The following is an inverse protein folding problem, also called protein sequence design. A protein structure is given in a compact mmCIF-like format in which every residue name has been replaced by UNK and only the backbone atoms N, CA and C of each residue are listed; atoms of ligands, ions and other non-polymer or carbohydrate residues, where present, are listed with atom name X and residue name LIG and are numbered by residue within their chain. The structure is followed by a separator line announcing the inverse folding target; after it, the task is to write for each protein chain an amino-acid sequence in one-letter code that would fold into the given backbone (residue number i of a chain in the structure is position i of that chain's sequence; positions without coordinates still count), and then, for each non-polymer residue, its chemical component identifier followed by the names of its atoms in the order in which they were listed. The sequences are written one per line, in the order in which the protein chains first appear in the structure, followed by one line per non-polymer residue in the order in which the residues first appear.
data_IF_521554473636
#
_entry.id   IF_521554473636
#
_cell.length_a   1.000
_cell.length_b   1.000
_cell.length_c   1.000
_cell.angle_alpha   90.00
_cell.angle_beta   90.00
_cell.angle_gamma   90.00
#
_symmetry.space_group_name_H-M   'P 1'
#
loop_
_entity.id
_entity.type
_entity.pdbx_description
1 polymer ?
#
# COMPACT_ATOMS: atom_id res chain seq x y z
N UNK A 1 -33.74 -48.76 30.54
CA UNK A 1 -32.65 -48.57 30.33
C UNK A 1 -33.01 -47.55 29.22
N UNK A 2 -32.65 -46.44 29.08
CA UNK A 2 -33.29 -45.35 28.12
C UNK A 2 -31.68 -45.04 27.18
N UNK A 3 -30.76 -45.49 26.02
CA UNK A 3 -29.82 -44.79 26.22
C UNK A 3 -30.43 -43.79 24.78
N UNK A 4 -29.35 -42.32 25.64
CA UNK A 4 -29.38 -41.76 24.77
C UNK A 4 -28.57 -41.14 23.83
N UNK A 5 -28.51 -41.19 22.60
CA UNK A 5 -27.77 -40.74 21.23
C UNK A 5 -27.38 -39.18 21.41
N UNK A 6 -26.58 -38.54 21.70
CA UNK A 6 -26.26 -37.11 21.01
C UNK A 6 -25.45 -37.51 19.81
N UNK A 7 -26.41 -36.88 18.87
CA UNK A 7 -25.61 -35.95 17.62
C UNK A 7 -24.62 -35.24 17.74
N UNK A 8 -23.45 -34.99 17.56
CA UNK A 8 -22.55 -34.17 17.52
C UNK A 8 -22.72 -33.68 15.65
N UNK A 9 -22.92 -32.74 15.76
CA UNK A 9 -23.12 -32.19 14.35
C UNK A 9 -21.95 -31.35 14.20
N UNK A 10 -21.19 -31.90 13.10
CA UNK A 10 -19.82 -31.25 12.83
C UNK A 10 -19.57 -30.52 11.54
N UNK A 11 -19.82 -28.85 11.97
CA UNK A 11 -20.16 -27.83 11.03
C UNK A 11 -18.75 -27.58 10.76
N UNK A 12 -18.47 -28.09 9.11
CA UNK A 12 -17.78 -27.83 8.06
C UNK A 12 -17.53 -25.96 8.27
N UNK A 13 -16.40 -25.45 8.43
CA UNK A 13 -16.16 -23.76 8.11
C UNK A 13 -15.22 -24.10 6.73
N UNK A 14 -16.10 -24.55 5.30
CA UNK A 14 -15.17 -24.50 4.28
C UNK A 14 -14.77 -22.90 4.18
N UNK A 15 -13.56 -22.94 4.01
CA UNK A 15 -12.75 -21.58 3.61
C UNK A 15 -12.20 -21.50 2.39
N UNK A 16 -13.68 -20.38 2.08
CA UNK A 16 -13.28 -20.30 0.79
C UNK A 16 -12.02 -19.52 0.10
N UNK A 17 -11.21 -20.77 0.19
CA UNK A 17 -9.85 -20.01 -1.06
C UNK A 17 -10.42 -19.28 -2.34
N UNK A 18 -10.20 -17.87 -2.21
CA UNK A 18 -10.18 -17.12 -3.87
C UNK A 18 -9.48 -17.54 -4.47
N UNK A 19 -9.34 -18.12 -5.67
CA UNK A 19 -8.54 -18.45 -7.10
C UNK A 19 -8.05 -17.30 -7.39
N UNK A 20 -6.73 -16.73 -7.18
CA UNK A 20 -5.71 -15.75 -7.69
C UNK A 20 -6.59 -15.62 -9.11
N UNK A 21 -6.64 -14.17 -8.85
CA UNK A 21 -7.32 -13.56 -10.43
C UNK A 21 -6.35 -13.70 -11.43
N UNK A 22 -7.02 -14.22 -12.84
CA UNK A 22 -6.64 -14.43 -14.06
C UNK A 22 -5.72 -13.31 -14.14
N UNK A 23 -4.53 -13.14 -15.16
CA UNK A 23 -4.04 -12.46 -15.46
C UNK A 23 -4.42 -11.48 -16.59
N UNK A 24 -4.32 -10.10 -16.27
CA UNK A 24 -4.92 -8.52 -16.65
C UNK A 24 -5.99 -8.35 -16.23
N UNK A 25 -6.77 -9.40 -15.44
CA UNK A 25 -8.46 -8.95 -14.67
C UNK A 25 -7.96 -8.23 -13.63
N UNK A 26 -8.91 -6.94 -13.05
CA UNK A 26 -8.95 -6.47 -12.11
C UNK A 26 -9.16 -7.16 -10.75
N UNK A 27 -8.61 -7.24 -9.86
CA UNK A 27 -9.35 -7.82 -8.34
C UNK A 27 -9.26 -6.24 -7.73
N UNK A 28 -10.94 -6.08 -7.18
CA UNK A 28 -11.15 -5.30 -6.25
C UNK A 28 -10.22 -5.68 -4.20
N UNK A 29 -9.43 -4.83 -3.79
CA UNK A 29 -8.91 -4.63 -2.86
C UNK A 29 -9.47 -4.39 -1.35
N UNK A 30 -10.31 -3.75 -2.08
CA UNK A 30 -11.58 -2.85 -0.70
C UNK A 30 -12.93 -3.19 -1.26
N UNK A 31 -13.89 -3.77 -0.55
CA UNK A 31 -15.39 -3.59 -1.35
C UNK A 31 -16.18 -2.75 -0.89
N UNK A 32 -15.44 -1.53 -0.63
CA UNK A 32 -16.29 -0.76 0.10
C UNK A 32 -17.02 -0.59 1.33
N UNK A 33 -16.81 -1.86 2.33
CA UNK A 33 -17.92 -2.38 3.18
C UNK A 33 -16.80 -3.01 4.53
N UNK A 34 -16.03 -3.40 4.09
CA UNK A 34 -15.47 -3.80 5.15
C UNK A 34 -13.48 -4.20 5.07
N UNK A 35 -13.16 -4.53 5.62
CA UNK A 35 -11.63 -4.82 5.92
C UNK A 35 -10.96 -5.88 5.53
N UNK A 36 -12.36 -6.59 4.67
CA UNK A 36 -12.07 -8.20 4.65
C UNK A 36 -10.87 -8.10 3.38
N UNK A 37 -9.90 -8.83 3.49
CA UNK A 37 -8.88 -9.18 2.54
C UNK A 37 -7.20 -8.48 3.41
N UNK A 38 -7.50 -7.72 3.85
CA UNK A 38 -6.52 -6.68 5.04
C UNK A 38 -6.27 -6.99 6.26
N UNK A 39 -5.16 -7.69 6.85
CA UNK A 39 -4.40 -8.08 8.27
C UNK A 39 -3.07 -7.32 8.54
N UNK A 40 -2.75 -7.21 9.62
CA UNK A 40 -1.67 -6.70 10.52
C UNK A 40 -0.30 -7.46 9.65
N UNK A 41 0.68 -7.09 9.67
CA UNK A 41 2.02 -7.69 9.07
C UNK A 41 2.20 -9.52 10.14
N UNK A 42 1.61 -9.93 10.75
CA UNK A 42 1.75 -10.81 12.07
C UNK A 42 0.54 -11.48 11.83
N UNK A 43 -0.50 -11.50 11.07
CA UNK A 43 -1.56 -11.60 10.52
C UNK A 43 -2.96 -11.90 11.27
N UNK A 44 -2.66 -10.73 12.23
CA UNK A 44 -3.86 -10.38 12.72
C UNK A 44 -5.28 -9.57 12.21
N UNK A 45 -6.04 -9.71 12.73
CA UNK A 45 -7.31 -8.13 11.90
C UNK A 45 -6.72 -6.92 12.48
N UNK A 46 -6.90 -6.10 11.40
CA UNK A 46 -6.79 -4.31 11.61
C UNK A 46 -6.82 -3.97 12.72
N UNK A 47 -6.29 -2.92 13.52
CA UNK A 47 -6.23 -2.19 14.78
C UNK A 47 -7.52 -1.73 14.46
N UNK A 48 -7.74 -1.23 15.84
CA UNK A 48 -8.83 0.13 16.08
C UNK A 48 -9.01 0.95 15.61
N UNK A 49 -7.64 1.60 14.96
CA UNK A 49 -7.70 3.14 13.98
C UNK A 49 -8.18 2.60 13.00
N UNK A 50 -8.39 1.62 11.85
CA UNK A 50 -9.16 1.50 10.72
C UNK A 50 -10.89 0.81 11.16
N UNK A 51 -11.04 1.72 10.39
CA UNK A 51 -12.98 1.88 9.80
C UNK A 51 -13.15 1.71 8.73
N UNK A 52 -14.55 1.82 8.28
CA UNK A 52 -14.75 1.89 6.85
C UNK A 52 -16.05 2.78 7.09
N UNK A 53 -16.10 3.85 6.70
CA UNK A 53 -17.02 4.70 6.48
C UNK A 53 -17.36 5.77 5.09
N UNK A 54 -18.76 5.69 5.30
CA UNK A 54 -19.23 5.99 3.59
C UNK A 54 -18.67 5.34 2.52
N UNK A 55 -18.47 4.08 2.26
CA UNK A 55 -17.53 3.58 1.77
C UNK A 55 -16.18 4.07 1.18
N UNK A 56 -15.67 4.19 2.31
CA UNK A 56 -14.20 4.38 2.20
C UNK A 56 -13.61 3.71 3.65
N UNK A 57 -12.22 3.05 3.22
CA UNK A 57 -11.28 2.65 4.30
C UNK A 57 -10.84 3.94 5.36
N UNK A 58 -11.04 4.07 6.52
CA UNK A 58 -10.45 5.70 7.14
C UNK A 58 -9.54 4.63 7.99
N UNK A 59 -8.20 5.48 8.07
CA UNK A 59 -7.39 5.69 9.26
C UNK A 59 -7.40 7.08 9.72
N UNK A 60 -7.96 6.74 11.61
CA UNK A 60 -8.15 7.80 12.28
C UNK A 60 -6.79 8.36 12.94
N UNK A 61 -6.09 7.71 12.73
CA UNK A 61 -4.72 8.46 13.23
C UNK A 61 -4.22 8.03 14.59
N UNK A 62 -3.35 8.61 15.37
CA UNK A 62 -2.48 8.21 16.31
C UNK A 62 -2.19 7.26 16.84
N UNK A 63 -1.67 7.04 16.10
CA UNK A 63 -0.94 5.37 15.88
C UNK A 63 -1.60 3.28 16.05
N UNK A 64 -3.22 4.09 16.58
CA UNK A 64 -3.76 2.68 16.83
C UNK A 64 -3.87 2.01 15.68
N UNK A 65 -3.87 1.83 14.29
CA UNK A 65 -4.42 1.32 12.96
C UNK A 65 -3.61 0.00 12.64
N UNK A 66 -2.31 0.82 12.53
CA UNK A 66 -1.07 -0.19 12.48
C UNK A 66 -1.04 -0.45 11.03
N UNK A 67 0.30 -1.28 10.39
CA UNK A 67 0.30 -1.45 8.94
C UNK A 67 -1.07 -2.53 8.61
N UNK A 68 -1.67 -2.22 7.48
CA UNK A 68 -2.27 -2.78 7.10
C UNK A 68 -1.47 -3.75 5.62
N UNK A 69 -1.19 -5.18 5.49
CA UNK A 69 -0.98 -5.95 4.05
C UNK A 69 -1.58 -6.46 3.43
N UNK A 70 -1.85 -6.96 2.28
CA UNK A 70 -2.50 -7.50 1.46
C UNK A 70 -2.28 -9.11 1.81
N UNK A 71 -2.42 -10.25 1.45
CA UNK A 71 -3.00 -11.65 1.40
C UNK A 71 -1.72 -12.49 0.78
N UNK A 72 -2.01 -11.89 -0.70
CA UNK A 72 -1.19 -12.20 -1.90
C UNK A 72 -0.18 -11.14 -1.87
N UNK A 73 0.83 -11.83 -2.89
CA UNK A 73 2.18 -11.20 -3.08
C UNK A 73 1.71 -10.78 -4.73
N UNK A 74 2.52 -9.41 -4.97
CA UNK A 74 2.53 -8.98 -6.72
C UNK A 74 4.24 -9.07 -7.13
N UNK A 75 4.49 -9.09 -8.13
CA UNK A 75 5.82 -8.86 -8.82
C UNK A 75 5.27 -8.44 -9.94
N UNK A 76 4.54 -8.29 -11.17
CA UNK A 76 4.34 -7.03 -12.25
C UNK A 76 2.95 -7.09 -11.87
N UNK A 77 2.73 -5.58 -11.67
CA UNK A 77 1.13 -5.22 -11.52
C UNK A 77 0.98 -3.49 -11.89
N UNK A 78 -0.69 -3.63 -12.03
CA UNK A 78 -1.22 -2.24 -11.76
C UNK A 78 -1.93 -2.46 -10.45
N UNK A 79 -1.44 -1.37 -9.60
CA UNK A 79 -2.28 -1.02 -8.49
C UNK A 79 -2.74 0.58 -8.75
N UNK A 80 -4.15 1.06 -8.38
CA UNK A 80 -4.89 1.70 -8.58
C UNK A 80 -5.38 1.98 -6.85
N UNK A 81 -5.67 3.11 -6.70
CA UNK A 81 -6.76 3.68 -5.26
C UNK A 81 -6.90 5.27 -5.82
N UNK A 82 -7.94 5.84 -4.84
CA UNK A 82 -7.87 7.31 -4.30
C UNK A 82 -7.84 7.37 -3.27
N UNK A 83 -7.10 8.56 -2.77
CA UNK A 83 -7.05 8.93 -1.16
C UNK A 83 -6.58 10.39 -0.93
N UNK A 84 -7.17 10.80 0.40
CA UNK A 84 -7.37 11.73 1.03
C UNK A 84 -6.53 12.01 1.95
N UNK A 85 -5.51 12.53 2.75
CA UNK A 85 -4.61 12.76 3.47
C UNK A 85 -5.44 13.94 4.40
N UNK A 86 -5.27 14.37 5.80
CA UNK A 86 -5.21 15.64 6.80
C UNK A 86 -4.23 17.02 6.21
N UNK A 87 -4.56 17.96 6.88
CA UNK A 87 -3.63 18.93 6.81
C UNK A 87 -2.34 18.42 7.52
N UNK A 88 -1.32 18.46 7.03
CA UNK A 88 0.43 18.29 7.55
C UNK A 88 0.49 16.97 7.53
N UNK A 89 -0.46 15.77 6.80
CA UNK A 89 -0.85 14.94 7.03
C UNK A 89 0.14 14.06 6.11
N UNK A 90 0.57 12.81 6.57
CA UNK A 90 2.16 11.94 6.32
C UNK A 90 1.20 10.40 6.14
N UNK A 91 1.41 10.00 5.28
CA UNK A 91 0.62 8.92 4.84
C UNK A 91 1.58 7.70 3.57
N UNK A 92 1.23 6.46 3.19
CA UNK A 92 2.04 6.04 2.16
C UNK A 92 1.25 4.26 1.83
N UNK A 93 1.32 4.04 0.57
CA UNK A 93 1.43 2.98 -0.01
C UNK A 93 2.55 1.93 -0.36
N UNK A 94 2.98 0.79 0.11
CA UNK A 94 4.21 0.50 0.05
C UNK A 94 3.70 -0.65 -0.68
N UNK A 95 4.76 -1.18 -1.75
CA UNK A 95 4.81 -2.32 -2.62
C UNK A 95 5.84 -3.18 -2.64
N UNK A 96 6.16 -4.13 -2.82
CA UNK A 96 7.02 -5.28 -3.12
C UNK A 96 7.65 -5.32 -1.56
N UNK A 97 6.19 -5.55 -0.70
CA UNK A 97 6.92 -5.80 0.84
C UNK A 97 7.29 -7.22 1.55
N UNK A 98 8.30 -7.35 2.24
CA UNK A 98 8.65 -8.18 2.07
C UNK A 98 9.41 -8.19 3.80
N UNK A 99 9.61 -9.62 4.47
CA UNK A 99 10.40 -9.44 5.81
C UNK A 99 11.44 -8.85 5.49
N UNK A 100 12.37 -7.79 6.25
CA UNK A 100 13.94 -7.68 6.17
C UNK A 100 13.86 -7.31 7.55
N UNK A 101 14.61 -8.67 8.24
CA UNK A 101 15.47 -8.68 9.79
C UNK A 101 14.11 -8.87 10.89
N UNK A 102 13.87 -7.61 11.31
CA UNK A 102 12.95 -7.69 12.49
C UNK A 102 11.85 -6.72 11.65
N UNK A 103 11.88 -6.14 10.53
CA UNK A 103 10.71 -4.96 9.55
C UNK A 103 10.18 -5.25 8.43
N UNK A 104 9.00 -4.84 8.68
CA UNK A 104 8.50 -4.88 7.06
C UNK A 104 8.77 -3.86 6.04
N UNK A 105 9.68 -4.17 5.42
CA UNK A 105 10.00 -3.03 4.19
C UNK A 105 9.85 -3.15 3.25
N UNK A 106 9.58 -2.20 1.90
CA UNK A 106 8.94 -2.00 0.91
C UNK A 106 9.41 -0.97 -0.20
N UNK A 107 8.89 -0.91 -1.46
CA UNK A 107 9.26 0.58 -1.62
C UNK A 107 8.06 1.17 -1.55
N UNK A 108 8.19 2.74 -1.39
CA UNK A 108 7.04 3.73 -0.75
C UNK A 108 6.35 5.03 -2.06
N UNK A 109 4.70 4.33 -2.42
CA UNK A 109 4.48 5.76 -3.01
C UNK A 109 4.14 7.08 -1.94
N UNK A 110 4.66 7.61 -1.81
CA UNK A 110 4.61 8.56 -0.92
C UNK A 110 3.41 9.29 -0.69
N UNK A 111 2.39 9.44 0.13
CA UNK A 111 1.00 10.20 0.14
C UNK A 111 1.31 11.38 1.72
N UNK A 112 1.91 12.66 1.25
CA UNK A 112 2.24 13.90 2.28
C UNK A 112 1.91 15.29 1.86
N UNK A 113 1.11 16.06 2.33
CA UNK A 113 0.48 17.20 2.58
C UNK A 113 2.37 18.10 1.95
N UNK A 114 2.66 18.20 0.93
CA UNK A 114 3.68 18.58 0.16
C UNK A 114 3.52 20.28 0.69
N UNK A 115 4.76 20.87 1.12
CA UNK A 115 5.30 21.91 1.77
C UNK A 115 4.45 22.51 3.12
N UNK A 116 3.86 21.52 3.69
CA UNK A 116 2.85 21.87 4.93
C UNK A 116 3.31 20.62 6.00
N UNK A 117 3.65 19.62 5.59
CA UNK A 117 4.20 18.72 6.41
C UNK A 117 6.25 18.87 6.63
N UNK A 118 6.53 18.82 7.86
CA UNK A 118 8.02 19.06 7.66
C UNK A 118 8.99 18.23 6.53
N UNK A 119 8.69 17.09 6.56
CA UNK A 119 9.31 15.69 5.79
C UNK A 119 8.95 16.47 3.85
N UNK A 120 7.61 16.57 3.72
CA UNK A 120 7.06 16.78 2.35
C UNK A 120 7.50 18.25 1.60
N UNK A 121 8.66 18.14 1.58
CA UNK A 121 9.30 19.16 0.74
C UNK A 121 9.39 18.71 -0.99
N UNK A 122 8.61 19.82 -1.59
CA UNK A 122 8.41 19.99 -3.33
C UNK A 122 9.78 19.49 -4.01
N UNK A 123 9.47 18.41 -4.33
CA UNK A 123 10.82 18.13 -5.22
C UNK A 123 11.57 17.08 -4.41
N UNK A 124 11.73 17.23 -3.48
CA UNK A 124 12.61 16.07 -2.62
C UNK A 124 12.00 14.75 -3.13
N UNK A 125 13.36 13.61 -2.59
CA UNK A 125 12.96 12.25 -2.68
C UNK A 125 11.47 11.75 -2.02
N UNK A 126 10.88 12.59 -0.86
CA UNK A 126 9.77 12.27 0.64
C UNK A 126 8.88 13.20 0.02
N UNK A 127 8.33 14.03 -1.16
CA UNK A 127 7.21 14.09 -1.81
C UNK A 127 6.23 13.12 -1.82
N UNK A 128 5.20 13.82 -2.15
CA UNK A 128 4.07 12.83 -2.65
C UNK A 128 4.31 12.69 -4.04
N UNK A 129 4.38 11.50 -4.45
CA UNK A 129 4.22 10.56 -5.19
C UNK A 129 5.45 10.04 -5.82
N UNK A 130 7.00 10.59 -4.79
CA UNK A 130 8.22 9.74 -5.44
C UNK A 130 7.99 8.20 -4.70
N UNK A 131 9.08 7.41 -5.26
CA UNK A 131 9.22 6.54 -4.75
C UNK A 131 10.42 6.83 -3.66
N UNK A 132 9.48 7.10 -2.04
CA UNK A 132 10.43 7.28 -1.08
C UNK A 132 11.56 7.08 -1.05
N UNK A 133 12.70 8.43 -0.69
CA UNK A 133 14.16 8.44 -0.29
C UNK A 133 14.83 7.54 -1.52
N UNK A 134 14.34 7.21 -3.19
CA UNK A 134 14.66 6.41 -3.95
C UNK A 134 15.27 8.05 -5.34
N UNK A 135 13.18 8.04 -5.51
CA UNK A 135 13.16 8.72 -6.53
C UNK A 135 12.49 9.81 -6.48
N UNK A 136 12.86 11.45 -6.59
CA UNK A 136 11.58 12.26 -6.70
C UNK A 136 10.75 11.92 -7.89
N UNK A 137 9.48 12.66 -7.27
CA UNK A 137 8.38 13.10 -8.32
C UNK A 137 8.97 14.20 -9.36
N UNK A 138 7.86 14.24 -10.03
CA UNK A 138 7.87 15.94 -10.85
C UNK A 138 7.44 16.99 -9.75
N UNK A 139 8.30 18.13 -10.08
CA UNK A 139 7.99 18.78 -9.03
C UNK A 139 6.56 19.55 -9.26
N UNK A 140 6.43 19.80 -10.88
CA UNK A 140 5.24 20.45 -11.36
C UNK A 140 3.44 19.25 -11.33
N UNK A 141 3.98 18.08 -10.42
CA UNK A 141 2.84 17.39 -10.16
C UNK A 141 1.46 17.68 -10.02
N UNK A 142 0.16 17.42 -10.57
CA UNK A 142 -1.28 17.49 -10.36
C UNK A 142 -1.63 17.49 -9.29
N UNK A 143 -1.02 17.79 -8.03
CA UNK A 143 -1.27 17.25 -6.76
C UNK A 143 -2.15 17.88 -6.12
N UNK A 144 -3.91 17.39 -5.59
CA UNK A 144 -5.02 18.36 -4.89
C UNK A 144 -4.24 18.41 -3.30
N UNK A 145 -4.60 19.81 -2.91
CA UNK A 145 -4.51 20.20 -1.73
C UNK A 145 -5.32 18.98 -0.74
N UNK A 146 -4.37 19.14 0.61
CA UNK A 146 -4.84 17.58 1.78
C UNK A 146 -6.51 18.55 1.65
N UNK A 147 -6.96 17.30 2.30
CA UNK A 147 -8.58 17.07 2.71
C UNK A 147 -9.32 16.93 0.70
N UNK A 148 -8.40 17.09 -0.03
CA UNK A 148 -9.37 16.35 -1.95
C UNK A 148 -8.89 15.45 -1.55
N UNK A 149 -9.47 14.67 -2.60
CA UNK A 149 -9.47 13.48 -3.24
C UNK A 149 -8.18 13.85 -4.28
N UNK A 150 -7.05 12.68 -4.42
CA UNK A 150 -6.36 12.50 -5.46
C UNK A 150 -6.81 11.10 -5.92
N UNK A 151 -6.27 10.57 -7.11
CA UNK A 151 -5.77 9.27 -7.66
C UNK A 151 -4.75 8.81 -8.03
N UNK A 152 -4.03 7.83 -7.50
CA UNK A 152 -3.08 7.34 -7.96
C UNK A 152 -3.15 5.87 -8.73
N UNK A 153 -1.95 6.02 -9.79
CA UNK A 153 -1.32 4.72 -9.68
C UNK A 153 -0.07 3.99 -10.16
N UNK A 154 0.41 3.11 -9.57
CA UNK A 154 1.62 2.56 -9.95
C UNK A 154 1.41 0.98 -10.93
N UNK A 155 2.22 1.33 -11.73
CA UNK A 155 2.49 0.23 -12.76
C UNK A 155 3.95 -0.24 -12.35
N UNK A 156 4.13 -1.70 -12.00
CA UNK A 156 5.53 -2.07 -12.06
C UNK A 156 5.80 -3.66 -13.13
N UNK A 157 6.46 -3.66 -13.97
CA UNK A 157 6.54 -4.59 -15.01
C UNK A 157 7.97 -5.04 -15.19
N UNK A 158 8.58 -5.89 -14.73
CA UNK A 158 9.66 -6.53 -15.36
C UNK A 158 10.76 -5.07 -14.88
N UNK A 159 10.71 -5.06 -13.38
CA UNK A 159 11.42 -3.96 -13.34
C UNK A 159 10.94 -2.86 -13.24
N UNK A 160 10.78 -2.26 -14.15
CA UNK A 160 9.86 -1.10 -14.50
C UNK A 160 9.34 -0.25 -13.52
N UNK A 161 9.31 0.69 -13.11
CA UNK A 161 8.22 1.29 -11.81
C UNK A 161 7.86 2.74 -12.51
N UNK A 162 6.71 2.84 -12.42
CA UNK A 162 5.73 4.12 -12.62
C UNK A 162 4.66 4.55 -11.80
N UNK A 163 4.98 5.55 -11.26
CA UNK A 163 3.90 6.30 -10.11
C UNK A 163 3.19 7.47 -11.19
N UNK A 164 2.01 7.37 -11.34
CA UNK A 164 1.14 8.04 -11.66
C UNK A 164 -0.05 9.12 -10.35
N UNK A 165 0.17 10.24 -10.65
CA UNK A 165 -0.78 11.30 -9.70
C UNK A 165 -1.91 11.70 -10.79
N UNK A 166 -3.09 11.63 -10.03
CA UNK A 166 -4.14 12.14 -11.24
C UNK A 166 -3.79 12.15 -12.69
N UNK A 167 -3.70 10.58 -13.25
CA UNK A 167 -3.58 10.56 -14.60
C UNK A 167 -2.36 10.97 -15.33
N UNK A 168 -1.61 11.86 -14.56
CA UNK A 168 -0.05 12.22 -15.13
C UNK A 168 1.12 11.17 -14.32
N UNK A 169 1.92 10.70 -15.34
CA UNK A 169 2.93 9.87 -15.12
C UNK A 169 3.71 11.16 -14.23
N UNK A 170 4.49 10.80 -13.34
CA UNK A 170 5.25 11.73 -12.41
C UNK A 170 6.67 10.95 -12.11
N UNK A 171 6.69 9.74 -11.69
CA UNK A 171 7.68 9.27 -11.70
C UNK A 171 7.92 7.76 -12.51
N UNK A 172 9.28 7.94 -13.52
CA UNK A 172 9.53 6.58 -14.06
C UNK A 172 10.81 6.01 -13.75
N UNK A 173 11.27 4.99 -13.09
CA UNK A 173 12.45 4.15 -12.60
C UNK A 173 12.17 2.93 -12.35
N UNK A 174 13.94 2.38 -13.39
CA UNK A 174 14.08 1.20 -13.54
C UNK A 174 14.62 0.28 -12.69
N UNK A 175 14.19 -0.24 -11.67
CA UNK A 175 15.04 -1.33 -10.24
C UNK A 175 16.16 -2.09 -11.00
N UNK A 176 16.02 -2.21 -12.15
CA UNK A 176 17.34 -2.85 -12.86
C UNK A 176 18.76 -2.07 -13.09
N UNK A 177 18.84 -0.85 -13.29
CA UNK A 177 19.69 0.24 -13.28
C UNK A 177 20.57 0.16 -12.33
N UNK A 178 21.77 0.50 -13.14
CA UNK A 178 22.85 1.38 -12.48
C UNK A 178 22.46 2.56 -11.50
N UNK A 179 21.16 3.57 -12.11
CA UNK A 179 20.81 4.67 -11.27
C UNK A 179 20.21 4.53 -10.14
N UNK A 180 19.36 2.94 -9.95
CA UNK A 180 19.25 2.54 -9.04
C UNK A 180 19.40 1.81 -7.78
N UNK A 181 20.69 1.67 -8.43
CA UNK A 181 21.86 1.34 -7.10
C UNK A 181 22.60 2.02 -6.79
N UNK A 182 22.87 3.15 -7.49
CA UNK A 182 23.25 4.47 -6.86
C UNK A 182 22.13 4.80 -6.12
N UNK A 183 21.01 5.37 -6.13
CA UNK A 183 19.86 5.83 -5.88
C UNK A 183 19.76 4.89 -4.24
N UNK A 184 19.85 3.68 -4.43
CA UNK A 184 19.57 2.91 -2.93
C UNK A 184 21.11 2.98 -2.32
N UNK A 185 22.04 3.12 -2.44
CA UNK A 185 23.16 3.25 -1.94
C UNK A 185 23.91 4.81 -1.03
N UNK A 186 22.54 5.46 -1.41
CA UNK A 186 22.65 7.04 -0.75
C UNK A 186 21.51 6.82 0.44
N UNK A 187 20.55 6.14 0.18
CA UNK A 187 18.89 6.39 0.74
C UNK A 187 19.58 5.73 2.26
N UNK A 188 18.24 5.59 3.07
CA UNK A 188 18.49 4.98 4.45
C UNK A 188 18.50 3.50 4.15
N UNK A 189 18.05 3.00 3.06
CA UNK A 189 18.17 1.40 2.68
C UNK A 189 19.38 1.17 2.14
N UNK A 190 20.09 1.31 2.42
CA UNK A 190 21.65 0.75 1.84
C UNK A 190 21.97 -0.22 2.63
N UNK A 191 21.36 -0.33 3.88
CA UNK A 191 22.24 -1.82 4.39
C UNK A 191 21.01 -2.63 4.94
N UNK A 192 19.62 -2.69 4.14
CA UNK A 192 18.94 -3.10 4.17
C UNK A 192 19.17 -4.39 3.50
N UNK A 193 19.38 -5.50 3.54
CA UNK A 193 20.11 -6.59 2.84
C UNK A 193 18.56 -7.35 2.64
N UNK A 194 18.13 -7.46 1.10
CA UNK A 194 16.33 -8.07 1.36
C UNK A 194 15.35 -6.88 0.93
N UNK A 195 15.87 -5.70 0.90
CA UNK A 195 15.00 -4.81 0.30
C UNK A 195 14.57 -4.78 -0.75
N UNK A 196 13.41 -4.69 -1.54
CA UNK A 196 12.50 -4.35 -2.71
C UNK A 196 12.90 -5.65 -3.51
N UNK A 197 12.64 -6.72 -3.02
CA UNK A 197 13.33 -8.05 -3.52
C UNK A 197 12.27 -8.26 -5.19
N UNK A 198 11.75 -7.06 -6.04
CA UNK A 198 10.99 -7.76 -7.28
C UNK A 198 9.51 -8.34 -6.96
N UNK A 199 9.34 -8.38 -5.87
CA UNK A 199 8.10 -9.01 -5.57
C UNK A 199 7.83 -8.97 -4.15
N UNK A 200 6.74 -8.83 -3.41
CA UNK A 200 6.21 -8.99 -2.43
C UNK A 200 4.56 -7.99 -2.38
N UNK A 201 4.39 -8.04 -0.79
CA UNK A 201 3.02 -7.70 -0.59
C UNK A 201 2.44 -6.03 -0.71
N UNK A 202 1.58 -5.45 -0.84
CA UNK A 202 1.27 -4.17 -1.08
C UNK A 202 0.88 -3.96 0.66
N UNK A 203 1.08 -2.41 0.93
CA UNK A 203 1.04 -2.57 2.41
C UNK A 203 0.32 -1.13 2.30
N UNK A 204 -0.36 -0.56 3.29
CA UNK A 204 -1.12 0.42 3.90
C UNK A 204 -0.84 0.82 5.19
N UNK A 205 0.23 2.08 5.21
CA UNK A 205 0.91 2.43 6.17
C UNK A 205 0.14 3.00 6.84
N UNK A 206 0.66 3.31 8.09
CA UNK A 206 0.12 3.62 9.68
C UNK A 206 1.10 4.88 10.05
N UNK A 207 1.69 6.14 9.83
CA UNK A 207 2.57 7.28 9.92
C UNK A 207 1.66 8.05 10.93
N UNK A 208 0.22 7.82 11.96
CA UNK A 208 0.09 8.34 12.87
C UNK A 208 -1.03 9.46 12.18
N UNK A 209 -1.46 9.66 11.53
CA UNK A 209 -2.26 10.84 10.67
C UNK A 209 -3.53 10.28 10.00
N UNK A 210 -4.51 11.21 9.84
CA UNK A 210 -5.62 10.59 9.33
C UNK A 210 -5.19 10.46 7.78
N UNK A 211 -5.99 9.37 6.95
CA UNK A 211 -6.00 9.11 5.99
C UNK A 211 -7.19 8.33 5.35
N UNK A 212 -7.44 8.49 3.97
CA UNK A 212 -8.58 7.65 3.63
C UNK A 212 -8.53 7.13 2.34
N UNK A 213 -8.96 6.20 1.84
CA UNK A 213 -9.05 5.13 0.69
C UNK A 213 -9.98 4.28 0.35
N UNK A 214 -10.38 4.39 -1.10
CA UNK A 214 -11.21 4.19 -1.45
C UNK A 214 -11.17 3.32 -3.07
N UNK A 215 -11.48 2.92 -3.61
CA UNK A 215 -11.62 2.68 -5.14
C UNK A 215 -9.91 1.52 -5.12
N UNK A 216 -9.72 1.20 -4.03
CA UNK A 216 -8.47 0.10 -4.58
C UNK A 216 -8.36 -0.81 -5.10
N UNK A 217 -7.91 -1.09 -6.24
CA UNK A 217 -7.67 -2.47 -7.00
C UNK A 217 -6.57 -2.30 -8.06
N UNK A 218 -6.07 -3.76 -8.47
CA UNK A 218 -5.06 -4.13 -8.59
C UNK A 218 -5.27 -5.43 -9.64
N UNK A 219 -4.13 -5.40 -10.80
CA UNK A 219 -4.34 -6.67 -11.69
C UNK A 219 -2.66 -6.87 -11.87
N UNK A 220 -2.41 -7.79 -12.07
CA UNK A 220 -1.30 -8.79 -12.84
C UNK A 220 -1.23 -8.09 -13.67
N UNK A 221 0.07 -8.13 -14.51
CA UNK A 221 0.76 -7.94 -15.94
C UNK A 221 1.73 -9.09 -16.40
#
# INVERSE_FOLDING_TARGET
MKKWFSLVSIVWLSGMMMAPAAEGAWQSLFDGKTLQGWTTVDGKPPGEGWSVEEGTLHLSGGGKGGNLVTAEEYESFELEWQWKIQKKGNNGVKYWVSAVGKEWLGLEYQMIDDGNHHDGKPGSHHATASIYDLKAAAVDKPLRPAGEWNHSCIVVKQGKIQHFLNNTMVVEFDATSDAWKTALAASKFRNKTGFAPGKGKVMLTDHNDPAWYKDIRIRRL
#
